data_IF_318821489221
#
_entry.id   IF_318821489221
#
_cell.length_a   1.000
_cell.length_b   1.000
_cell.length_c   1.000
_cell.angle_alpha   90.00
_cell.angle_beta   90.00
_cell.angle_gamma   90.00
#
_symmetry.space_group_name_H-M   'P 1'
#
loop_
_entity.id
_entity.type
_entity.pdbx_description
1 polymer ?
#
# COMPACT_ATOMS: atom_id res chain seq x y z
N UNK A 1 -13.67 4.97 -13.55
CA UNK A 1 -13.18 3.75 -12.63
C UNK A 1 -14.62 3.03 -11.93
N UNK A 2 -14.78 2.26 -11.64
CA UNK A 2 -15.78 2.02 -10.63
C UNK A 2 -15.11 1.84 -9.70
N UNK A 3 -15.70 2.22 -8.38
CA UNK A 3 -15.73 2.14 -6.67
C UNK A 3 -14.60 0.50 -6.31
N UNK A 4 -13.85 1.21 -5.47
CA UNK A 4 -13.63 -0.30 -4.72
C UNK A 4 -14.09 -0.91 -4.44
N UNK A 5 -14.11 -2.21 -4.18
CA UNK A 5 -14.68 -3.50 -3.28
C UNK A 5 -13.65 -4.53 -2.68
N UNK A 6 -13.93 -4.36 -1.53
CA UNK A 6 -13.08 -5.56 -0.28
C UNK A 6 -12.86 -6.67 -1.02
N UNK A 7 -14.01 -7.39 -1.64
CA UNK A 7 -14.25 -8.19 -2.25
C UNK A 7 -12.94 -8.74 -3.31
N UNK A 8 -12.69 -7.74 -4.14
CA UNK A 8 -11.79 -8.04 -5.67
C UNK A 8 -10.76 -6.68 -5.29
N UNK A 9 -10.15 -6.72 -3.95
CA UNK A 9 -9.26 -5.76 -3.59
C UNK A 9 -7.86 -6.64 -2.96
N UNK A 10 -6.85 -5.71 -3.02
CA UNK A 10 -5.53 -6.84 -2.34
C UNK A 10 -4.98 -5.51 -1.98
N UNK A 11 -4.47 -5.52 -0.93
CA UNK A 11 -3.57 -4.36 0.16
C UNK A 11 -2.12 -5.43 -0.53
N UNK A 12 -1.31 -4.05 -1.06
CA UNK A 12 -0.06 -4.04 -0.73
C UNK A 12 0.90 -3.29 -0.33
N UNK A 13 1.56 -3.59 0.65
CA UNK A 13 2.27 -2.95 1.69
C UNK A 13 3.55 -2.97 1.41
N UNK A 14 4.48 -1.67 0.46
CA UNK A 14 6.01 -1.77 0.43
C UNK A 14 6.36 -0.86 1.50
N UNK A 15 7.77 -2.34 1.52
CA UNK A 15 8.84 -1.30 2.67
C UNK A 15 8.64 -0.29 3.55
N UNK A 16 8.09 -0.81 4.68
CA UNK A 16 7.66 0.25 5.90
C UNK A 16 8.67 -0.51 7.17
N UNK A 17 10.18 -0.35 6.82
CA UNK A 17 11.12 -1.05 7.32
C UNK A 17 12.11 -0.03 8.25
N UNK A 18 12.55 -0.48 9.76
CA UNK A 18 13.17 0.08 10.54
C UNK A 18 13.97 1.39 10.56
N UNK A 19 14.98 0.88 9.53
CA UNK A 19 15.85 2.36 9.14
C UNK A 19 15.70 2.77 8.03
N UNK A 20 14.17 3.02 7.74
CA UNK A 20 13.69 4.08 6.35
C UNK A 20 12.77 4.86 6.53
N UNK A 21 11.79 3.94 7.90
CA UNK A 21 10.56 5.20 8.13
C UNK A 21 11.44 6.27 8.69
N UNK A 22 12.32 6.06 9.93
CA UNK A 22 12.85 7.71 10.63
C UNK A 22 13.17 9.01 9.51
N UNK A 23 13.57 8.39 8.38
CA UNK A 23 14.07 9.41 7.58
C UNK A 23 12.82 9.94 6.29
N UNK A 24 11.86 9.38 6.67
CA UNK A 24 10.34 9.44 5.46
C UNK A 24 9.72 11.19 6.13
N UNK A 25 9.82 11.88 5.64
CA UNK A 25 8.70 12.91 5.38
C UNK A 25 7.43 12.65 6.25
N UNK A 26 6.95 13.04 7.63
CA UNK A 26 5.56 12.79 8.11
C UNK A 26 5.43 11.17 8.01
N UNK A 27 6.78 10.60 8.16
CA UNK A 27 6.46 9.13 8.30
C UNK A 27 5.42 8.78 9.23
N UNK A 28 5.36 9.58 10.80
CA UNK A 28 4.12 8.76 11.62
C UNK A 28 2.52 8.51 10.93
N UNK A 29 2.34 9.53 10.18
CA UNK A 29 1.02 9.73 9.77
C UNK A 29 1.24 8.92 8.84
N UNK A 30 2.05 8.71 7.62
CA UNK A 30 2.15 7.86 6.64
C UNK A 30 1.73 6.20 7.27
N UNK A 31 2.67 5.84 8.42
CA UNK A 31 2.45 4.30 9.12
C UNK A 31 1.34 3.98 10.11
N UNK A 32 0.82 5.64 10.45
CA UNK A 32 -0.50 5.48 11.26
C UNK A 32 -1.44 4.92 9.76
N UNK A 33 -1.39 5.40 8.66
CA UNK A 33 -2.65 5.03 7.58
C UNK A 33 -2.33 4.05 7.18
N UNK A 34 -0.64 3.55 7.02
CA UNK A 34 -0.84 2.47 7.04
C UNK A 34 -1.49 0.96 7.38
N UNK A 35 -1.50 1.48 8.64
CA UNK A 35 -1.87 0.31 10.06
C UNK A 35 -3.39 0.31 9.99
N UNK A 36 -3.82 1.97 9.47
CA UNK A 36 -5.28 1.89 9.34
C UNK A 36 -5.92 0.98 7.98
N UNK A 37 -5.27 0.98 7.06
CA UNK A 37 -5.85 0.16 5.79
C UNK A 37 -5.18 -1.45 6.43
N UNK A 38 -3.99 -1.73 6.91
CA UNK A 38 -4.49 -3.03 7.42
C UNK A 38 -4.97 -3.56 8.43
N UNK A 39 -5.59 -2.78 9.14
CA UNK A 39 -6.58 -3.09 10.06
C UNK A 39 -8.17 -3.38 9.60
N UNK A 40 -8.06 -2.63 8.47
CA UNK A 40 -9.27 -2.64 8.03
C UNK A 40 -9.78 -3.54 6.84
N UNK A 41 -8.45 -4.13 6.05
CA UNK A 41 -8.27 -5.47 5.41
C UNK A 41 -8.44 -6.32 6.17
N UNK A 42 -8.12 -6.91 7.37
CA UNK A 42 -8.07 -7.86 8.17
C UNK A 42 -9.33 -7.58 8.91
N UNK A 43 -10.23 -6.63 8.81
CA UNK A 43 -11.39 -6.89 9.57
C UNK A 43 -12.71 -7.08 8.64
N UNK A 44 -12.47 -6.79 6.99
CA UNK A 44 -13.21 -7.12 5.87
C UNK A 44 -12.14 -8.30 4.87
N UNK A 45 -11.78 -9.32 5.27
CA UNK A 45 -11.00 -10.31 4.87
C UNK A 45 -10.53 -9.78 3.26
N UNK A 46 -10.03 -8.74 3.53
CA UNK A 46 -9.14 -8.53 2.27
C UNK A 46 -7.52 -9.04 1.99
N UNK A 47 -6.90 -9.39 1.66
CA UNK A 47 -5.75 -10.42 1.82
C UNK A 47 -4.49 -8.91 1.29
N UNK A 48 -3.91 -9.42 2.07
CA UNK A 48 -2.40 -8.59 1.82
C UNK A 48 -1.05 -9.49 1.49
N UNK A 49 0.08 -8.35 1.07
CA UNK A 49 1.14 -8.86 1.06
C UNK A 49 2.49 -7.76 1.60
N UNK A 50 3.04 -8.19 1.83
CA UNK A 50 4.25 -6.89 2.45
C UNK A 50 5.33 -7.02 1.25
N UNK A 51 6.36 -6.13 2.01
CA UNK A 51 7.50 -6.42 0.84
C UNK A 51 8.83 -5.73 1.61
N UNK A 52 9.78 -6.46 1.73
CA UNK A 52 11.17 -5.57 2.50
C UNK A 52 12.44 -6.07 1.17
N UNK A 53 12.79 -4.21 1.51
CA UNK A 53 14.03 -4.43 0.38
C UNK A 53 15.48 -4.10 1.27
N UNK A 54 15.99 -5.18 0.72
CA UNK A 54 17.39 -5.40 1.57
C UNK A 54 17.18 -5.44 2.97
N UNK A 55 16.51 -6.49 3.62
CA UNK A 55 16.63 -6.09 5.20
C UNK A 55 17.72 -6.21 6.36
N UNK A 56 18.87 -6.56 5.35
CA UNK A 56 20.39 -6.10 5.94
C UNK A 56 20.92 -5.02 6.02
N UNK A 57 20.33 -4.07 5.22
CA UNK A 57 20.47 -2.86 4.70
C UNK A 57 19.68 -1.72 6.07
N UNK A 58 18.02 -1.71 5.67
CA UNK A 58 17.22 -1.64 5.78
C UNK A 58 16.40 -1.91 7.27
N UNK A 59 16.59 -2.83 7.92
CA UNK A 59 16.02 -3.45 8.80
C UNK A 59 14.80 -4.13 8.54
N UNK A 60 14.19 -4.88 9.35
CA UNK A 60 12.93 -5.47 9.31
C UNK A 60 11.96 -4.50 9.15
N UNK A 61 10.50 -5.06 8.72
CA UNK A 61 9.17 -4.10 8.52
C UNK A 61 9.08 -3.88 10.01
N UNK A 62 8.74 -2.53 10.34
CA UNK A 62 8.04 -2.18 11.45
C UNK A 62 7.36 -2.89 12.52
N UNK A 63 7.12 -2.77 13.42
CA UNK A 63 6.79 -3.99 14.81
C UNK A 63 5.02 -3.70 14.06
N UNK A 64 4.87 -2.41 13.49
CA UNK A 64 3.27 -2.24 13.75
C UNK A 64 2.56 -3.07 12.43
N UNK A 65 3.37 -3.42 11.68
CA UNK A 65 2.76 -4.12 10.27
C UNK A 65 3.10 -5.50 10.43
N UNK A 66 4.27 -5.71 10.75
CA UNK A 66 5.23 -7.13 10.70
C UNK A 66 4.29 -8.31 10.79
N UNK A 67 3.26 -8.75 11.06
CA UNK A 67 2.48 -9.92 11.43
C UNK A 67 1.12 -10.17 10.33
N UNK A 68 0.61 -8.61 9.73
CA UNK A 68 -0.37 -8.45 9.00
C UNK A 68 -0.88 -9.48 7.62
N UNK A 69 0.49 -9.65 7.19
CA UNK A 69 0.10 -10.39 5.95
C UNK A 69 1.77 -11.25 5.11
N UNK A 70 1.73 -12.14 5.07
CA UNK A 70 2.85 -12.93 4.03
C UNK A 70 4.03 -11.52 3.82
N UNK A 71 5.32 -12.27 3.69
CA UNK A 71 6.24 -11.17 3.55
C UNK A 71 6.97 -11.47 2.00
N UNK A 72 7.36 -10.56 1.06
CA UNK A 72 8.29 -10.98 0.30
C UNK A 72 9.08 -9.88 0.44
N UNK A 73 10.66 -10.75 0.68
CA UNK A 73 12.04 -9.80 0.69
C UNK A 73 12.64 -10.20 -0.98
N UNK A 74 12.93 -8.58 -0.89
CA UNK A 74 13.77 -8.42 -2.21
C UNK A 74 14.92 -8.01 -2.11
N UNK A 75 15.38 -7.79 -3.19
CA UNK A 75 16.93 -6.60 -3.80
C UNK A 75 16.53 -5.66 -4.66
N UNK A 76 15.78 -5.40 -5.50
CA UNK A 76 15.56 -5.30 -7.06
C UNK A 76 14.51 -3.94 -5.70
N UNK A 77 14.20 -2.66 -6.45
CA UNK A 77 13.36 -1.76 -6.11
C UNK A 77 11.79 -2.06 -6.54
N UNK A 78 11.78 -2.52 -7.36
CA UNK A 78 10.75 -2.99 -8.47
C UNK A 78 10.20 -4.11 -7.68
N UNK A 79 9.24 -3.94 -6.96
CA UNK A 79 8.90 -5.87 -6.60
C UNK A 79 8.41 -6.69 -7.23
N UNK A 80 7.98 -6.16 -8.55
CA UNK A 80 7.98 -7.15 -9.62
C UNK A 80 8.99 -7.75 -10.59
N UNK A 81 10.05 -7.73 -9.94
CA UNK A 81 11.36 -8.23 -10.44
C UNK A 81 11.25 -9.72 -9.60
N UNK A 82 10.66 -10.18 -8.29
CA UNK A 82 10.12 -10.90 -7.42
C UNK A 82 9.16 -12.03 -7.54
N UNK A 83 9.42 -13.34 -8.70
CA UNK A 83 9.23 -14.35 -8.99
C UNK A 83 7.33 -14.36 -7.49
N UNK A 84 7.87 -14.17 -6.44
CA UNK A 84 7.03 -14.72 -5.10
C UNK A 84 6.18 -13.64 -4.83
N UNK A 85 6.47 -12.25 -5.23
CA UNK A 85 5.39 -11.15 -5.53
C UNK A 85 4.50 -11.37 -6.63
N UNK A 86 4.83 -11.71 -7.90
CA UNK A 86 4.33 -11.92 -8.76
C UNK A 86 3.30 -12.73 -8.55
N UNK A 87 3.13 -13.96 -7.99
CA UNK A 87 2.64 -15.11 -7.43
C UNK A 87 2.15 -14.49 -6.50
N UNK A 88 2.22 -13.46 -5.69
CA UNK A 88 1.07 -12.93 -4.38
C UNK A 88 0.24 -12.33 -4.80
N UNK A 89 0.46 -11.73 -6.07
CA UNK A 89 -0.32 -10.71 -6.65
C UNK A 89 -0.89 -10.82 -7.69
N UNK A 90 -0.97 -12.19 -8.16
CA UNK A 90 -1.65 -12.85 -9.32
C UNK A 90 -3.39 -12.93 -9.35
N UNK A 91 -3.87 -13.12 -10.81
CA UNK A 91 -5.31 -12.77 -10.78
C UNK A 91 -5.80 -11.55 -11.27
N UNK A 92 -6.80 -11.07 -10.62
CA UNK A 92 -7.70 -9.77 -11.44
C UNK A 92 -7.91 -8.94 -10.31
N UNK A 93 -7.42 -9.37 -8.90
CA UNK A 93 -7.84 -8.15 -7.92
C UNK A 93 -7.09 -6.71 -8.27
N UNK A 94 -7.49 -5.58 -7.38
CA UNK A 94 -7.37 -4.42 -7.77
C UNK A 94 -6.48 -4.43 -6.43
N UNK A 95 -5.20 -3.72 -6.84
CA UNK A 95 -4.36 -3.55 -5.90
C UNK A 95 -4.12 -2.58 -5.52
N UNK A 96 -4.78 -2.71 -3.78
CA UNK A 96 -4.43 -1.02 -3.21
C UNK A 96 -3.41 -1.08 -2.36
N UNK A 97 -2.27 -0.16 -2.65
CA UNK A 97 -0.36 0.31 -2.52
C UNK A 97 -0.75 1.22 -1.77
N UNK A 98 0.04 0.80 -0.78
CA UNK A 98 0.58 1.76 0.48
C UNK A 98 2.41 1.97 0.15
N UNK A 99 2.93 2.83 1.21
CA UNK A 99 4.71 2.06 1.24
C UNK A 99 5.58 3.69 1.11
N UNK A 100 6.75 3.22 0.87
CA UNK A 100 8.10 3.88 0.91
C UNK A 100 8.92 3.51 0.07
N UNK A 101 10.03 4.25 -0.96
CA UNK A 101 9.64 5.61 -1.03
C UNK A 101 9.03 5.65 -2.35
N UNK A 102 7.94 6.44 -2.05
CA UNK A 102 7.19 7.42 -3.14
C UNK A 102 7.66 7.07 -4.70
N UNK A 103 8.88 7.57 -5.33
CA UNK A 103 9.25 7.70 -6.23
C UNK A 103 10.58 6.60 -6.47
N UNK A 104 10.73 6.10 -5.62
CA UNK A 104 11.74 4.64 -5.93
C UNK A 104 10.80 3.30 -6.03
N UNK A 105 10.79 2.66 -4.77
CA UNK A 105 10.35 0.64 -4.50
C UNK A 105 8.90 1.35 -5.09
N UNK A 106 7.88 2.18 -4.78
CA UNK A 106 6.30 2.39 -4.71
C UNK A 106 5.98 2.35 -6.33
N UNK A 107 7.14 3.42 -6.89
CA UNK A 107 6.69 4.18 -8.35
C UNK A 107 7.15 3.35 -9.55
N UNK A 108 8.18 2.50 -8.70
CA UNK A 108 9.14 1.25 -9.92
C UNK A 108 8.07 0.12 -9.99
N UNK A 109 7.19 -0.45 -8.71
CA UNK A 109 6.47 -1.27 -8.67
C UNK A 109 5.39 -1.12 -9.23
N UNK A 110 4.43 -0.33 -8.93
CA UNK A 110 3.40 0.75 -9.73
C UNK A 110 3.27 0.75 -11.14
N UNK A 111 4.18 1.49 -11.84
CA UNK A 111 4.32 1.18 -13.16
C UNK A 111 4.85 -0.06 -13.57
N UNK A 112 5.23 -1.17 -13.29
CA UNK A 112 5.58 -2.26 -13.76
C UNK A 112 4.33 -2.96 -13.53
N UNK A 113 3.32 -3.00 -12.70
CA UNK A 113 1.82 -3.37 -12.58
C UNK A 113 0.98 -2.84 -13.14
N UNK A 114 1.31 -1.37 -13.92
CA UNK A 114 0.16 -1.13 -14.77
C UNK A 114 0.68 -1.17 -16.25
N UNK A 115 1.84 -1.38 -16.34
CA UNK A 115 2.43 -2.14 -17.78
C UNK A 115 1.47 -3.79 -17.92
N UNK A 116 1.40 -4.36 -16.38
CA UNK A 116 0.99 -5.56 -16.97
C UNK A 116 -0.68 -5.52 -17.00
N UNK A 117 -1.18 -4.12 -17.04
CA UNK A 117 -2.39 -4.22 -17.13
C UNK A 117 -3.37 -4.38 -15.70
N UNK A 118 -2.86 -4.11 -14.48
CA UNK A 118 -3.29 -4.11 -13.16
C UNK A 118 -4.02 -3.09 -12.96
N UNK A 119 -5.21 -3.24 -12.17
CA UNK A 119 -5.61 -1.85 -11.91
C UNK A 119 -5.26 -1.77 -10.65
N UNK A 120 -4.29 -0.52 -10.12
CA UNK A 120 -3.75 -0.44 -9.28
C UNK A 120 -3.96 1.44 -9.22
N UNK A 121 -4.27 1.03 -7.56
CA UNK A 121 -4.37 2.24 -6.49
C UNK A 121 -3.67 2.48 -5.50
N UNK A 122 -3.94 3.67 -5.81
CA UNK A 122 -2.49 4.06 -4.53
C UNK A 122 -3.10 5.46 -3.44
N UNK A 123 -2.66 5.02 -2.55
CA UNK A 123 -3.13 5.47 -1.00
C UNK A 123 -2.37 6.66 -1.36
N UNK A 124 -2.45 7.88 -1.33
CA UNK A 124 -1.88 8.78 -1.15
C UNK A 124 -1.00 9.26 -0.03
N UNK A 125 -2.04 9.15 1.11
CA UNK A 125 -1.83 9.71 2.90
C UNK A 125 -1.22 8.50 3.36
N UNK A 126 -0.88 7.33 2.35
CA UNK A 126 -0.45 6.01 3.19
C UNK A 126 0.90 6.22 2.09
N UNK A 127 1.26 6.77 1.82
CA UNK A 127 2.75 6.87 0.82
C UNK A 127 3.57 7.60 0.96
N UNK A 128 4.73 7.91 1.57
CA UNK A 128 5.78 8.49 1.93
C UNK A 128 7.18 8.39 1.00
N UNK A 129 7.84 9.33 1.42
CA UNK A 129 8.92 9.62 0.60
C UNK A 129 10.14 10.54 1.68
N UNK A 130 11.58 10.65 1.63
CA UNK A 130 12.67 11.54 2.64
C UNK A 130 11.56 12.66 2.18
N UNK A 131 12.16 13.16 0.68
CA UNK A 131 11.27 14.65 0.54
C UNK A 131 9.79 14.69 -0.54
N UNK A 132 9.25 16.14 0.47
CA UNK A 132 7.96 16.29 0.11
C UNK A 132 7.89 16.01 -1.32
N UNK A 133 9.04 16.60 -2.29
CA UNK A 133 8.41 17.23 -3.57
C UNK A 133 8.60 15.61 -4.41
N UNK A 134 9.57 15.17 -3.76
CA UNK A 134 9.82 13.53 -4.26
C UNK A 134 8.69 12.83 -4.94
N UNK A 135 7.76 13.03 -3.15
CA UNK A 135 6.41 12.56 -3.01
C UNK A 135 5.53 12.81 -4.05
N UNK A 136 5.50 14.08 -4.60
CA UNK A 136 4.15 15.27 -4.91
C UNK A 136 4.73 14.19 -6.96
N UNK A 137 5.93 14.94 -7.08
CA UNK A 137 6.56 14.45 -8.28
C UNK A 137 6.09 13.01 -8.70
N UNK A 138 6.05 11.79 -7.99
CA UNK A 138 5.81 10.29 -7.90
C UNK A 138 4.75 10.14 -8.12
N UNK A 139 4.34 10.90 -6.84
CA UNK A 139 2.28 10.46 -7.39
C UNK A 139 1.78 11.15 -8.48
N UNK A 140 2.22 12.38 -8.83
CA UNK A 140 1.53 12.91 -10.13
C UNK A 140 2.09 11.93 -11.52
N UNK A 141 3.12 11.37 -11.43
CA UNK A 141 3.81 10.35 -12.18
C UNK A 141 2.87 9.35 -12.54
N UNK A 142 2.86 8.37 -11.65
CA UNK A 142 1.70 7.31 -11.45
C UNK A 142 0.26 7.78 -11.81
N UNK A 143 0.08 8.54 -11.55
CA UNK A 143 -1.41 9.24 -11.90
C UNK A 143 -1.49 9.23 -13.41
N UNK A 144 -0.54 9.94 -14.04
CA UNK A 144 -0.67 10.12 -15.37
C UNK A 144 -0.34 8.55 -16.08
N UNK A 145 0.32 7.59 -15.38
CA UNK A 145 0.50 6.31 -16.07
C UNK A 145 -0.88 5.24 -16.02
N UNK A 146 -2.08 6.12 -15.14
CA UNK A 146 -2.97 5.07 -15.18
C UNK A 146 -3.47 4.50 -13.64
N UNK A 147 -2.67 5.02 -12.85
CA UNK A 147 -2.82 4.85 -11.38
C UNK A 147 -4.14 5.08 -10.45
N UNK A 148 -5.01 4.92 -9.86
CA UNK A 148 -5.81 5.69 -9.02
C UNK A 148 -5.48 6.43 -7.69
N UNK A 149 -5.34 7.64 -7.83
CA UNK A 149 -4.91 8.33 -6.27
C UNK A 149 -5.96 8.30 -5.37
N UNK A 150 -6.42 7.69 -4.28
CA UNK A 150 -7.22 7.78 -3.34
C UNK A 150 -6.22 8.34 -2.01
N UNK A 151 -7.38 8.56 -0.92
CA UNK A 151 -6.54 8.92 0.33
C UNK A 151 -7.37 7.49 1.37
N UNK A 152 -6.79 7.42 2.61
CA UNK A 152 -6.98 6.21 3.38
C UNK A 152 -8.63 6.44 3.55
N UNK A 153 -9.18 7.30 3.71
CA UNK A 153 -10.58 7.43 4.19
C UNK A 153 -11.14 6.84 3.21
N UNK A 154 -11.05 7.29 2.05
CA UNK A 154 -11.87 6.46 0.47
C UNK A 154 -11.75 5.44 0.72
N UNK A 155 -10.81 4.46 0.56
CA UNK A 155 -10.61 3.32 0.57
C UNK A 155 -11.24 2.71 2.03
N UNK A 156 -11.63 3.00 2.81
CA UNK A 156 -12.25 1.96 4.35
C UNK A 156 -13.69 2.24 3.47
N UNK A 157 -14.13 3.61 3.21
CA UNK A 157 -15.70 3.85 3.22
C UNK A 157 -15.88 2.87 1.64
N UNK A 158 -14.80 2.94 0.62
CA UNK A 158 -15.62 1.81 -0.65
C UNK A 158 -15.53 0.49 -0.37
N UNK A 159 -14.86 0.19 0.53
CA UNK A 159 -14.91 -1.15 1.14
C UNK A 159 -16.11 -1.43 1.73
N UNK A 160 -16.49 -0.90 2.81
CA UNK A 160 -17.81 -0.58 3.38
C UNK A 160 -18.86 -0.90 2.85
N UNK A 161 -18.76 0.16 1.76
CA UNK A 161 -20.13 0.51 0.94
C UNK A 161 -20.98 1.44 1.94
N UNK A 162 -21.50 0.72 2.77
CA UNK A 162 -23.10 1.10 3.58
C UNK A 162 -22.67 1.35 5.25
N UNK A 163 -23.26 2.22 5.97
CA UNK A 163 -23.31 2.14 7.21
C UNK A 163 -24.07 1.12 7.99
N UNK A 164 -24.53 0.30 6.86
CA UNK A 164 -25.46 -0.71 7.82
C UNK A 164 -24.41 -2.20 7.42
N UNK A 165 -23.19 -2.02 6.97
CA UNK A 165 -22.38 -3.17 7.25
C UNK A 165 -22.17 -3.62 8.09
N UNK A 166 -21.52 -5.13 8.42
CA UNK A 166 -21.12 -5.29 10.26
C UNK A 166 -20.30 -4.71 10.88
N UNK A 167 -19.65 -4.48 10.22
CA UNK A 167 -18.43 -3.86 10.60
C UNK A 167 -17.92 -2.14 10.23
N UNK A 168 -19.10 -1.75 9.95
CA UNK A 168 -19.14 -0.03 9.90
C UNK A 168 -18.45 0.18 11.20
N UNK A 169 -18.70 -0.23 12.51
CA UNK A 169 -18.71 0.52 13.62
C UNK A 169 -17.42 0.58 13.65
N UNK A 170 -16.31 -0.80 14.17
CA UNK A 170 -15.28 -1.21 13.82
C UNK A 170 -14.02 -0.40 12.98
N UNK A 171 -14.41 -0.40 11.62
CA UNK A 171 -13.65 0.08 10.58
C UNK A 171 -13.70 1.59 10.64
N UNK A 172 -14.72 2.35 11.22
CA UNK A 172 -15.19 3.80 11.18
C UNK A 172 -14.55 4.55 12.47
N UNK A 173 -14.01 3.78 13.28
CA UNK A 173 -13.08 4.16 14.25
C UNK A 173 -12.19 4.05 14.01
N UNK A 174 -11.13 3.52 12.78
CA UNK A 174 -10.26 4.05 12.74
C UNK A 174 -9.42 4.98 12.29
N UNK A 175 -10.43 5.95 11.60
CA UNK A 175 -10.39 7.23 10.71
C UNK A 175 -10.70 8.62 11.60
N UNK A 176 -10.78 8.38 13.00
CA UNK A 176 -11.60 9.26 14.13
C UNK A 176 -9.76 10.06 14.77
#
# INVERSE_FOLDING_TARGET
MPLLTAKNAMLVVIDFQAKLMPAIHDGETVLLNAGRLAEAARLLDVPAVLTEQYPRGLGPTVPALAEVAPLVTKMSFDACAEPAFLEAVAGDRELVICGCEAHVCVGQTVLTLLEHRRRVVVVADAIGSRAPQSREIALSRMASHGAEIVTTEMVLFEWLRSAEHPQFRMVSKLIR
#
